data_IF_738280418697
#
_entry.id   IF_738280418697
#
_cell.length_a   1.000
_cell.length_b   1.000
_cell.length_c   1.000
_cell.angle_alpha   90.00
_cell.angle_beta   90.00
_cell.angle_gamma   90.00
#
_symmetry.space_group_name_H-M   'P 1'
#
loop_
_entity.id
_entity.type
_entity.pdbx_description
1 polymer ?
#
# COMPACT_ATOMS: atom_id res chain seq x y z
N UNK A 1 -18.57 -3.72 -51.45
CA UNK A 1 -18.22 -3.43 -49.99
C UNK A 1 -19.62 -3.45 -49.53
N UNK A 2 -19.08 -5.14 -48.50
CA UNK A 2 -19.89 -6.32 -47.94
C UNK A 2 -20.42 -5.16 -46.83
N UNK A 3 -21.69 -5.06 -46.37
CA UNK A 3 -22.28 -4.53 -45.29
C UNK A 3 -22.61 -5.28 -43.93
N UNK A 4 -21.98 -4.99 -43.27
CA UNK A 4 -21.89 -5.65 -41.63
C UNK A 4 -23.44 -4.94 -41.11
N UNK A 5 -24.01 -6.34 -41.12
CA UNK A 5 -25.00 -6.18 -40.26
C UNK A 5 -25.15 -6.65 -39.18
N UNK A 6 -25.64 -5.51 -38.13
CA UNK A 6 -25.54 -5.64 -36.40
C UNK A 6 -25.79 -7.15 -36.02
N UNK A 7 -25.15 -7.80 -35.05
CA UNK A 7 -25.74 -9.02 -34.68
C UNK A 7 -27.08 -8.65 -33.91
N UNK A 8 -28.72 -8.86 -34.05
CA UNK A 8 -29.43 -8.55 -33.09
C UNK A 8 -29.12 -9.32 -31.74
N UNK A 9 -28.67 -9.02 -30.50
CA UNK A 9 -28.91 -9.52 -29.68
C UNK A 9 -30.08 -9.38 -28.97
N UNK A 10 -30.47 -10.77 -29.38
CA UNK A 10 -31.84 -11.15 -28.75
C UNK A 10 -31.49 -10.96 -27.48
N UNK A 11 -32.46 -9.63 -26.66
CA UNK A 11 -32.34 -9.57 -25.48
C UNK A 11 -33.66 -10.21 -25.08
N UNK A 12 -32.99 -11.46 -24.20
CA UNK A 12 -33.58 -12.63 -23.64
C UNK A 12 -35.00 -11.96 -22.38
N UNK A 13 -35.90 -12.67 -22.20
CA UNK A 13 -36.75 -12.11 -21.35
C UNK A 13 -36.47 -12.16 -20.09
N UNK A 14 -36.36 -11.28 -19.42
CA UNK A 14 -36.18 -11.02 -17.97
C UNK A 14 -36.89 -11.87 -17.06
N UNK A 15 -36.38 -13.07 -16.77
CA UNK A 15 -36.70 -13.96 -15.75
C UNK A 15 -37.01 -13.38 -14.60
N UNK A 16 -38.15 -13.61 -13.00
CA UNK A 16 -37.69 -12.57 -12.13
C UNK A 16 -35.84 -13.12 -11.29
N UNK A 17 -35.95 -14.16 -11.61
CA UNK A 17 -34.28 -14.89 -11.64
C UNK A 17 -33.17 -13.83 -11.90
N UNK A 18 -33.11 -12.85 -13.10
CA UNK A 18 -32.35 -12.06 -13.47
C UNK A 18 -32.04 -10.47 -12.87
N UNK A 19 -33.21 -10.29 -12.56
CA UNK A 19 -33.59 -9.11 -11.92
C UNK A 19 -32.59 -9.14 -10.03
N UNK A 20 -32.92 -10.05 -9.37
CA UNK A 20 -32.45 -10.39 -8.06
C UNK A 20 -30.94 -10.39 -8.89
N UNK A 21 -30.28 -11.28 -9.14
CA UNK A 21 -28.57 -11.46 -9.87
C UNK A 21 -27.97 -9.93 -10.40
N UNK A 22 -28.79 -9.28 -10.59
CA UNK A 22 -27.98 -7.65 -11.50
C UNK A 22 -27.96 -7.09 -10.02
N UNK A 23 -28.86 -6.76 -9.25
CA UNK A 23 -28.93 -5.69 -8.23
C UNK A 23 -27.19 -6.38 -7.42
N UNK A 24 -27.35 -7.78 -7.25
CA UNK A 24 -26.66 -8.60 -6.26
C UNK A 24 -25.08 -8.39 -6.80
N UNK A 25 -24.90 -8.03 -7.67
CA UNK A 25 -23.76 -8.01 -8.98
C UNK A 25 -23.80 -6.68 -8.59
N UNK A 26 -24.58 -5.37 -9.25
CA UNK A 26 -24.11 -4.24 -8.96
C UNK A 26 -24.28 -3.64 -7.85
N UNK A 27 -24.50 -4.44 -6.78
CA UNK A 27 -24.46 -3.36 -5.42
C UNK A 27 -23.03 -3.59 -5.03
N UNK A 28 -22.66 -4.36 -4.67
CA UNK A 28 -20.93 -4.49 -4.05
C UNK A 28 -20.07 -4.01 -5.45
N UNK A 29 -20.10 -4.04 -6.35
CA UNK A 29 -19.33 -3.84 -7.74
C UNK A 29 -19.19 -2.05 -7.95
N UNK A 30 -20.62 -1.57 -7.82
CA UNK A 30 -20.76 -0.17 -8.45
C UNK A 30 -20.69 0.50 -6.84
N UNK A 31 -20.98 0.10 -5.66
CA UNK A 31 -21.26 0.51 -4.64
C UNK A 31 -23.04 1.24 -4.69
N UNK A 32 -24.12 0.52 -5.29
CA UNK A 32 -25.44 1.22 -5.49
C UNK A 32 -25.94 0.56 -4.27
N UNK A 33 -27.33 1.24 -3.87
CA UNK A 33 -27.93 0.99 -2.77
C UNK A 33 -29.32 1.07 -3.27
N UNK A 34 -30.12 0.09 -2.45
CA UNK A 34 -31.57 -0.11 -2.85
C UNK A 34 -32.44 1.06 -3.35
N UNK A 35 -32.35 1.88 -2.54
CA UNK A 35 -32.75 3.27 -2.86
C UNK A 35 -32.71 3.64 -4.10
N UNK A 36 -31.16 3.81 -4.65
CA UNK A 36 -30.96 4.45 -5.74
C UNK A 36 -31.50 3.26 -6.88
N UNK A 37 -31.20 2.21 -6.72
CA UNK A 37 -31.94 0.72 -7.69
C UNK A 37 -33.25 0.94 -7.98
N UNK A 38 -33.76 1.14 -6.78
CA UNK A 38 -35.35 1.17 -6.91
C UNK A 38 -35.69 2.28 -7.94
N UNK A 39 -35.55 3.62 -7.27
CA UNK A 39 -35.16 4.92 -8.22
C UNK A 39 -35.47 5.35 -9.60
N UNK A 40 -34.07 4.26 -9.85
CA UNK A 40 -33.39 4.05 -11.58
C UNK A 40 -34.54 2.79 -12.05
N UNK A 41 -35.57 1.69 -11.12
CA UNK A 41 -36.57 1.43 -11.66
C UNK A 41 -37.46 2.14 -12.58
N UNK A 42 -38.00 2.75 -11.11
CA UNK A 42 -38.82 3.48 -11.36
C UNK A 42 -38.77 4.93 -12.38
N UNK A 43 -38.25 5.55 -12.71
CA UNK A 43 -37.71 6.56 -13.70
C UNK A 43 -37.35 5.62 -15.07
N UNK A 44 -36.90 4.37 -15.34
CA UNK A 44 -37.30 3.94 -16.53
C UNK A 44 -38.49 3.14 -17.11
N UNK A 45 -39.72 3.06 -15.48
CA UNK A 45 -40.73 2.48 -16.02
C UNK A 45 -41.54 3.95 -16.41
N UNK A 46 -41.61 5.18 -15.70
CA UNK A 46 -42.26 6.34 -15.50
C UNK A 46 -40.88 7.51 -15.49
N UNK A 47 -40.59 8.23 -16.37
CA UNK A 47 -39.48 9.14 -15.50
C UNK A 47 -40.10 10.62 -15.75
N UNK A 48 -41.46 10.59 -15.79
CA UNK A 48 -42.45 12.28 -15.33
C UNK A 48 -43.08 12.20 -14.51
N UNK A 49 -43.11 10.98 -13.47
CA UNK A 49 -43.60 10.67 -12.17
C UNK A 49 -44.87 11.05 -12.08
N UNK A 50 -45.85 10.98 -13.03
CA UNK A 50 -47.44 11.12 -12.60
C UNK A 50 -48.26 10.14 -12.38
N UNK A 51 -47.09 8.77 -12.39
CA UNK A 51 -48.09 7.60 -11.80
C UNK A 51 -47.26 7.06 -10.43
N UNK A 52 -48.28 7.11 -9.25
CA UNK A 52 -47.98 6.59 -8.51
C UNK A 52 -47.86 5.46 -8.03
N UNK A 53 -46.34 4.90 -8.01
CA UNK A 53 -45.77 3.80 -8.05
C UNK A 53 -45.43 3.07 -6.21
N UNK A 54 -46.23 2.75 -6.29
CA UNK A 54 -46.43 1.68 -4.38
C UNK A 54 -44.47 1.72 -4.07
N UNK A 55 -44.74 1.92 -2.52
CA UNK A 55 -42.71 1.65 -2.13
C UNK A 55 -42.98 0.48 -2.46
N UNK A 56 -41.69 -0.25 -3.22
CA UNK A 56 -41.37 -1.29 -3.04
C UNK A 56 -39.52 -1.40 -2.00
N UNK A 57 -39.11 -0.13 -1.83
CA UNK A 57 -37.69 -0.59 -1.21
C UNK A 57 -37.74 -1.26 -0.35
N UNK A 58 -38.81 -1.84 0.72
CA UNK A 58 -38.15 -2.50 1.96
C UNK A 58 -38.20 -3.76 1.53
N UNK A 59 -39.20 -4.05 0.77
CA UNK A 59 -39.61 -5.81 0.36
C UNK A 59 -38.29 -5.83 -0.56
N UNK A 60 -37.76 -5.19 -1.28
CA UNK A 60 -36.58 -5.45 -2.24
C UNK A 60 -35.64 -5.57 -1.79
N UNK A 61 -35.27 -4.50 0.00
CA UNK A 61 -34.51 -4.64 0.54
C UNK A 61 -33.69 -5.94 1.45
N UNK A 62 -34.94 -6.54 1.94
CA UNK A 62 -34.91 -7.76 2.52
C UNK A 62 -34.54 -8.68 1.61
N UNK A 63 -35.20 -8.90 0.55
CA UNK A 63 -35.26 -10.04 -1.09
C UNK A 63 -33.85 -10.08 -1.42
N UNK A 64 -32.85 -8.80 -1.25
CA UNK A 64 -31.92 -8.62 -1.65
C UNK A 64 -30.70 -8.91 -0.57
N UNK A 65 -30.87 -8.58 0.75
CA UNK A 65 -30.25 -9.17 1.95
C UNK A 65 -30.03 -10.54 2.18
N UNK A 66 -31.42 -11.24 1.94
CA UNK A 66 -31.68 -12.93 1.88
C UNK A 66 -30.72 -12.96 0.47
N UNK A 67 -30.95 -12.84 -0.44
CA UNK A 67 -30.19 -12.88 -1.43
C UNK A 67 -28.49 -13.48 -1.07
N UNK A 68 -27.87 -12.06 -1.39
CA UNK A 68 -26.48 -12.06 -0.68
C UNK A 68 -25.96 -12.88 0.59
N UNK A 69 -26.98 -13.20 1.22
CA UNK A 69 -26.71 -14.11 2.56
C UNK A 69 -26.44 -15.51 1.87
N UNK A 70 -27.80 -16.28 0.97
CA UNK A 70 -27.45 -17.32 0.51
C UNK A 70 -26.23 -17.44 -0.39
N UNK A 71 -25.70 -16.27 -1.26
CA UNK A 71 -25.20 -16.33 -2.58
C UNK A 71 -23.79 -16.39 -1.31
N UNK A 72 -23.30 -16.00 -0.48
CA UNK A 72 -22.50 -16.58 0.27
C UNK A 72 -22.36 -17.85 1.15
N UNK A 73 -23.19 -18.40 1.58
CA UNK A 73 -23.51 -19.35 1.88
C UNK A 73 -23.38 -20.69 0.74
N UNK A 74 -23.73 -20.54 -0.21
CA UNK A 74 -23.44 -21.28 -1.61
C UNK A 74 -21.97 -21.36 -1.87
N UNK A 75 -20.76 -19.80 -1.60
CA UNK A 75 -19.87 -20.11 -1.89
C UNK A 75 -18.71 -20.45 -0.87
N UNK A 76 -19.36 -21.07 0.12
CA UNK A 76 -18.84 -21.35 1.48
C UNK A 76 -19.33 -22.88 1.31
N UNK A 77 -19.95 -23.48 0.38
CA UNK A 77 -20.06 -24.86 0.32
C UNK A 77 -20.79 -25.38 1.06
N UNK A 78 -22.01 -24.40 1.86
CA UNK A 78 -22.56 -25.11 3.31
C UNK A 78 -24.05 -25.65 3.05
N UNK A 79 -24.32 -26.09 1.80
CA UNK A 79 -25.45 -26.57 1.21
C UNK A 79 -25.21 -28.00 1.10
N UNK A 80 -23.69 -28.33 0.97
CA UNK A 80 -23.20 -29.82 1.41
C UNK A 80 -22.91 -29.97 2.53
N UNK A 81 -23.08 -29.36 4.07
CA UNK A 81 -22.70 -29.80 4.90
C UNK A 81 -23.79 -30.60 6.18
N UNK A 82 -23.38 -31.25 7.00
CA UNK A 82 -24.43 -31.63 7.71
C UNK A 82 -25.19 -30.58 8.76
N UNK A 83 -26.64 -30.22 8.12
CA UNK A 83 -27.21 -29.05 8.66
C UNK A 83 -26.28 -27.69 8.74
N UNK A 84 -25.87 -27.92 7.51
CA UNK A 84 -25.13 -26.83 6.64
C UNK A 84 -25.29 -25.41 7.22
N UNK A 85 -26.14 -24.44 6.88
CA UNK A 85 -26.44 -23.34 7.56
C UNK A 85 -26.15 -23.09 8.98
N UNK A 86 -26.96 -23.65 9.89
CA UNK A 86 -27.10 -23.83 11.15
C UNK A 86 -25.60 -24.20 11.46
N UNK A 87 -25.00 -24.76 11.43
CA UNK A 87 -23.72 -25.25 11.76
C UNK A 87 -22.79 -24.51 11.21
N UNK A 88 -22.70 -23.15 10.72
CA UNK A 88 -21.67 -22.55 10.17
C UNK A 88 -20.63 -22.06 11.00
N UNK A 89 -19.48 -22.32 11.00
CA UNK A 89 -18.49 -22.01 12.15
C UNK A 89 -18.52 -20.26 12.08
N UNK A 90 -17.81 -19.63 13.04
CA UNK A 90 -17.31 -18.40 12.63
C UNK A 90 -16.10 -18.32 11.84
N UNK A 91 -16.44 -17.05 10.93
CA UNK A 91 -15.45 -16.70 9.57
C UNK A 91 -15.58 -17.53 8.74
N UNK A 92 -16.12 -18.87 8.97
CA UNK A 92 -16.44 -19.88 7.64
C UNK A 92 -16.49 -19.75 6.01
N UNK A 93 -17.88 -18.19 6.31
CA UNK A 93 -18.30 -17.71 4.90
C UNK A 93 -16.55 -16.81 4.04
N UNK A 94 -15.70 -16.61 4.85
CA UNK A 94 -14.62 -15.56 4.55
C UNK A 94 -13.73 -16.34 3.36
N UNK A 95 -13.89 -15.97 2.37
CA UNK A 95 -12.91 -16.25 1.22
C UNK A 95 -11.45 -16.49 1.68
N UNK A 96 -10.70 -17.26 1.56
CA UNK A 96 -9.18 -17.25 2.13
C UNK A 96 -7.93 -17.07 0.85
N UNK A 97 -7.02 -16.12 1.32
CA UNK A 97 -6.56 -15.52 0.00
C UNK A 97 -5.25 -16.98 -0.32
N UNK A 98 -5.55 -17.11 -1.33
CA UNK A 98 -4.89 -18.47 -2.15
C UNK A 98 -3.41 -18.30 -2.04
N UNK A 99 -2.56 -17.23 -1.86
CA UNK A 99 -1.60 -16.58 -2.16
C UNK A 99 -0.79 -16.31 -0.42
N UNK A 100 -1.81 -16.31 0.49
CA UNK A 100 -1.18 -16.19 2.30
C UNK A 100 -0.64 -17.48 2.39
N UNK A 101 0.42 -17.44 3.46
CA UNK A 101 0.53 -18.86 3.65
C UNK A 101 0.39 -19.45 4.80
N UNK A 102 -0.37 -20.66 4.17
CA UNK A 102 -0.70 -21.95 5.36
C UNK A 102 -0.19 -22.88 5.29
N UNK A 103 0.24 -23.67 5.94
CA UNK A 103 0.81 -24.49 6.68
C UNK A 103 0.16 -26.08 6.11
N UNK A 104 -1.17 -25.97 6.29
CA UNK A 104 -1.87 -27.21 6.11
C UNK A 104 -2.54 -27.41 4.72
N UNK A 105 -2.14 -26.02 3.56
CA UNK A 105 -2.88 -26.43 2.48
C UNK A 105 -1.29 -25.58 1.32
N UNK A 106 -0.72 -24.92 1.36
CA UNK A 106 -0.31 -24.18 0.43
C UNK A 106 1.27 -23.92 0.47
N UNK A 107 1.86 -24.59 1.33
CA UNK A 107 3.86 -24.45 2.20
C UNK A 107 4.22 -25.91 1.80
N UNK A 108 5.08 -25.92 0.88
CA UNK A 108 5.76 -27.10 0.85
C UNK A 108 6.25 -27.85 2.29
N UNK A 109 6.64 -29.19 2.21
CA UNK A 109 7.45 -30.10 2.79
C UNK A 109 8.38 -29.12 3.29
N UNK A 110 8.97 -29.47 4.85
CA UNK A 110 10.20 -28.43 5.19
C UNK A 110 10.28 -26.91 5.24
N UNK A 111 9.22 -25.78 4.71
CA UNK A 111 9.36 -24.46 4.81
C UNK A 111 9.72 -24.21 5.86
N UNK A 112 9.57 -24.46 6.84
CA UNK A 112 9.74 -24.72 8.57
C UNK A 112 11.34 -24.56 8.87
N UNK A 113 12.05 -25.13 8.26
CA UNK A 113 13.32 -25.24 7.65
C UNK A 113 14.05 -24.83 7.10
N UNK A 114 13.83 -23.75 5.99
CA UNK A 114 14.49 -22.78 5.18
C UNK A 114 15.46 -21.78 6.33
N UNK A 115 16.66 -21.32 5.56
CA UNK A 115 17.44 -20.93 6.74
C UNK A 115 16.83 -19.39 6.40
N UNK A 116 16.94 -18.20 7.65
CA UNK A 116 16.33 -17.49 7.92
C UNK A 116 16.26 -16.36 6.74
N UNK A 117 17.32 -16.03 5.44
CA UNK A 117 17.45 -15.18 4.34
C UNK A 117 16.60 -15.84 3.82
N UNK A 118 15.57 -16.64 3.51
CA UNK A 118 14.81 -17.15 2.45
C UNK A 118 13.25 -17.63 3.37
N UNK A 119 13.66 -16.97 4.67
CA UNK A 119 11.80 -16.79 5.12
C UNK A 119 10.85 -15.77 4.42
N UNK A 120 11.44 -15.35 3.64
CA UNK A 120 10.21 -14.07 2.98
C UNK A 120 9.75 -14.61 2.53
N UNK A 121 10.12 -15.80 1.86
CA UNK A 121 9.34 -16.49 0.93
C UNK A 121 7.84 -17.46 1.40
N UNK A 122 8.07 -17.30 2.83
CA UNK A 122 7.14 -18.05 3.37
C UNK A 122 6.37 -17.56 5.05
N UNK A 123 6.58 -15.91 4.55
CA UNK A 123 6.43 -15.06 5.58
C UNK A 123 5.04 -14.66 5.73
N UNK A 124 3.90 -14.55 6.49
CA UNK A 124 2.78 -13.62 6.73
C UNK A 124 3.08 -12.45 7.20
N UNK A 125 2.65 -11.45 6.51
CA UNK A 125 2.65 -10.27 6.12
C UNK A 125 1.01 -10.07 6.36
N UNK A 126 0.59 -9.42 7.79
CA UNK A 126 -0.56 -8.58 7.90
C UNK A 126 -0.56 -7.23 8.12
N UNK A 127 -0.90 -6.43 7.50
CA UNK A 127 -1.03 -4.91 7.28
C UNK A 127 -2.10 -4.40 7.63
N UNK A 128 -2.07 -3.48 8.64
CA UNK A 128 -2.83 -3.05 9.64
C UNK A 128 -2.99 -1.62 9.51
N UNK A 129 -4.17 -0.70 9.28
CA UNK A 129 -4.20 0.61 9.74
C UNK A 129 -5.03 0.41 10.71
N UNK A 130 -5.44 1.52 11.67
CA UNK A 130 -6.10 1.78 12.64
C UNK A 130 -7.03 3.14 12.28
N UNK A 131 -6.66 3.95 10.75
CA UNK A 131 -7.13 5.28 10.87
C UNK A 131 -8.72 5.02 9.78
N UNK A 132 -8.58 3.85 9.17
CA UNK A 132 -9.85 3.76 8.14
C UNK A 132 -11.08 3.87 8.99
N UNK A 133 -12.20 4.67 8.66
CA UNK A 133 -13.54 5.01 8.81
C UNK A 133 -14.46 5.04 7.68
N UNK A 134 -15.73 4.55 8.20
CA UNK A 134 -16.80 4.58 6.97
C UNK A 134 -17.86 5.19 7.76
N UNK A 135 -18.43 6.16 7.95
CA UNK A 135 -19.54 7.42 8.04
C UNK A 135 -20.53 6.17 8.11
N UNK A 136 -21.50 6.16 8.85
CA UNK A 136 -23.11 5.89 9.51
C UNK A 136 -24.22 6.99 10.02
N UNK A 137 -24.57 7.14 9.55
CA UNK A 137 -25.75 8.23 10.34
C UNK A 137 -26.61 7.51 11.23
N UNK A 138 -26.52 7.76 12.37
CA UNK A 138 -27.00 7.37 13.84
C UNK A 138 -28.56 7.67 13.83
N UNK A 139 -30.28 7.25 13.62
CA UNK A 139 -30.99 7.44 14.02
C UNK A 139 -31.72 7.34 15.71
N UNK A 140 -32.30 8.49 15.95
CA UNK A 140 -32.94 8.36 17.05
C UNK A 140 -33.97 7.95 16.58
N UNK A 141 -33.81 6.24 17.80
CA UNK A 141 -34.99 5.24 17.53
C UNK A 141 -34.66 4.25 16.50
N UNK A 142 -33.67 3.81 16.24
CA UNK A 142 -33.21 2.88 15.48
C UNK A 142 -33.41 1.58 15.92
N UNK A 143 -34.59 0.53 14.95
CA UNK A 143 -35.06 -0.38 14.94
C UNK A 143 -33.68 -1.68 15.14
N UNK A 144 -34.28 -2.47 15.93
CA UNK A 144 -33.61 -3.67 15.81
C UNK A 144 -33.36 -4.53 14.47
N UNK A 145 -32.08 -4.53 13.88
CA UNK A 145 -32.11 -4.90 12.85
C UNK A 145 -30.88 -5.54 12.75
N UNK A 146 -31.07 -6.90 12.96
CA UNK A 146 -30.09 -7.52 13.06
C UNK A 146 -28.99 -8.30 11.42
N UNK A 147 -28.04 -8.10 11.85
CA UNK A 147 -26.98 -9.14 10.70
C UNK A 147 -27.75 -10.29 10.74
N UNK A 148 -27.51 -10.92 9.18
CA UNK A 148 -27.89 -12.09 8.67
C UNK A 148 -26.55 -12.79 8.65
N UNK A 149 -25.17 -12.28 8.27
CA UNK A 149 -23.89 -12.86 8.82
C UNK A 149 -22.82 -12.36 9.78
N UNK A 150 -23.81 -12.51 11.15
CA UNK A 150 -23.01 -11.63 12.28
C UNK A 150 -22.04 -12.57 12.37
N UNK A 151 -20.43 -12.16 12.53
CA UNK A 151 -19.17 -13.31 12.71
C UNK A 151 -19.13 -14.41 11.75
N UNK A 152 -19.71 -14.34 11.01
CA UNK A 152 -19.75 -15.35 9.66
C UNK A 152 -18.68 -15.66 8.80
N UNK A 153 -18.54 -13.97 8.48
CA UNK A 153 -17.47 -13.64 6.86
C UNK A 153 -16.26 -13.11 7.85
N UNK A 154 -16.14 -11.86 7.32
CA UNK A 154 -15.02 -10.97 7.78
C UNK A 154 -15.21 -10.35 9.12
N UNK A 155 -16.34 -9.69 9.60
CA UNK A 155 -16.49 -9.05 10.29
C UNK A 155 -16.74 -9.65 12.08
N UNK A 156 -16.02 -9.56 12.79
CA UNK A 156 -16.62 -10.14 14.08
C UNK A 156 -18.10 -9.95 14.65
N UNK A 157 -18.54 -11.12 15.08
CA UNK A 157 -19.70 -10.91 16.15
C UNK A 157 -19.83 -9.98 16.87
N UNK A 158 -20.99 -9.19 16.43
CA UNK A 158 -21.43 -7.70 17.42
C UNK A 158 -21.38 -7.58 18.74
N UNK A 159 -22.20 -8.60 18.95
CA UNK A 159 -22.34 -8.73 20.77
C UNK A 159 -20.86 -9.00 21.28
N UNK A 160 -20.06 -9.80 21.46
CA UNK A 160 -18.57 -9.91 22.21
C UNK A 160 -17.76 -8.74 21.67
N UNK A 161 -17.57 -8.40 20.48
CA UNK A 161 -17.07 -7.21 19.88
C UNK A 161 -17.21 -6.32 20.71
N UNK A 162 -18.49 -5.72 20.81
CA UNK A 162 -19.04 -4.58 21.40
C UNK A 162 -19.22 -4.47 23.19
N UNK A 163 -18.70 -5.74 23.61
CA UNK A 163 -18.27 -6.09 24.83
C UNK A 163 -16.75 -5.96 25.09
N UNK A 164 -16.03 -6.32 24.36
CA UNK A 164 -14.46 -6.39 24.74
C UNK A 164 -14.16 -4.87 23.69
N UNK A 165 -15.01 -4.25 23.52
CA UNK A 165 -14.36 -2.65 23.06
C UNK A 165 -14.87 -1.93 24.57
N UNK A 166 -16.15 -2.30 25.41
CA UNK A 166 -16.09 -2.02 26.50
C UNK A 166 -15.08 -2.02 28.20
N UNK A 167 -14.27 -3.04 27.51
CA UNK A 167 -13.13 -3.15 28.55
C UNK A 167 -11.72 -2.36 27.89
N UNK A 168 -11.79 -1.12 26.73
CA UNK A 168 -10.37 -0.93 26.28
C UNK A 168 -10.59 0.40 26.42
N UNK A 169 -11.99 0.84 27.27
CA UNK A 169 -12.28 2.18 27.65
C UNK A 169 -11.11 3.41 28.36
N UNK A 170 -10.29 2.44 29.10
CA UNK A 170 -9.08 2.73 29.69
C UNK A 170 -7.84 2.97 29.36
N UNK A 171 -7.90 2.88 28.48
CA UNK A 171 -5.79 1.99 27.42
C UNK A 171 -5.50 3.71 27.43
N UNK A 172 -4.45 4.05 27.40
CA UNK A 172 -3.99 4.57 27.29
C UNK A 172 -3.08 4.25 25.61
N UNK A 173 -3.46 5.03 24.32
CA UNK A 173 -2.49 4.69 23.09
C UNK A 173 -1.18 4.65 23.44
N UNK A 174 -0.40 3.58 23.54
CA UNK A 174 1.29 4.06 23.42
C UNK A 174 1.87 4.89 21.98
N UNK A 175 1.70 5.93 22.28
CA UNK A 175 2.63 6.77 20.99
C UNK A 175 4.08 6.97 21.08
N UNK A 176 4.55 6.17 20.39
CA UNK A 176 6.27 5.74 20.15
C UNK A 176 6.36 6.94 19.43
N UNK A 177 5.52 8.23 18.39
CA UNK A 177 6.31 8.71 18.02
C UNK A 177 5.50 9.99 17.83
N UNK A 178 5.85 11.60 18.17
CA UNK A 178 5.50 12.34 18.40
C UNK A 178 4.69 13.00 17.04
N UNK A 179 4.79 12.88 16.07
CA UNK A 179 4.59 12.77 14.82
C UNK A 179 3.14 12.50 14.06
N UNK A 180 3.04 11.53 14.72
CA UNK A 180 2.07 10.10 14.19
C UNK A 180 0.82 11.12 15.48
N UNK A 181 0.87 11.84 16.69
CA UNK A 181 0.52 12.37 17.69
C UNK A 181 -0.24 13.27 17.37
N UNK A 182 0.28 14.28 16.65
CA UNK A 182 -0.25 15.26 15.98
C UNK A 182 -1.21 15.21 14.68
N UNK A 183 -0.69 14.05 14.06
CA UNK A 183 -1.63 13.93 13.10
C UNK A 183 -3.21 13.31 13.15
N UNK A 184 -2.96 12.29 14.34
CA UNK A 184 -3.97 11.28 14.90
C UNK A 184 -5.20 12.63 15.72
N UNK A 185 -4.41 13.81 16.40
CA UNK A 185 -5.30 14.75 16.80
C UNK A 185 -5.91 15.60 16.18
N UNK A 186 -5.42 15.73 15.28
CA UNK A 186 -6.34 16.79 13.55
C UNK A 186 -7.11 16.06 13.47
N UNK A 187 -6.88 14.60 12.85
CA UNK A 187 -7.91 13.63 12.32
C UNK A 187 -9.15 13.92 12.99
N UNK A 188 -8.84 13.33 14.53
CA UNK A 188 -10.20 13.42 15.31
C UNK A 188 -11.33 14.57 15.77
N UNK A 189 -10.75 15.98 15.56
CA UNK A 189 -11.08 17.04 15.75
C UNK A 189 -12.25 17.55 14.89
N UNK A 190 -12.59 16.67 13.93
CA UNK A 190 -13.59 16.77 12.70
C UNK A 190 -14.79 15.43 12.81
N UNK A 191 -14.58 14.85 13.79
CA UNK A 191 -15.63 13.87 14.08
C UNK A 191 -16.17 13.48 15.62
N UNK A 192 -17.22 14.11 15.44
CA UNK A 192 -18.58 14.05 16.33
C UNK A 192 -19.60 12.69 16.41
N UNK A 193 -19.80 11.46 17.32
CA UNK A 193 -20.46 11.02 17.23
C UNK A 193 -20.54 9.73 16.08
N UNK A 194 -19.07 9.02 16.72
CA UNK A 194 -18.41 7.82 15.80
C UNK A 194 -19.89 6.62 16.95
N UNK A 195 -20.30 6.03 16.34
CA UNK A 195 -21.06 4.46 16.53
C UNK A 195 -20.07 3.67 17.86
N UNK A 196 -18.86 4.20 18.12
CA UNK A 196 -17.90 3.77 19.24
C UNK A 196 -16.82 4.62 19.16
N UNK A 197 -17.45 5.35 20.10
CA UNK A 197 -16.39 6.18 21.23
C UNK A 197 -16.48 5.46 22.61
N UNK A 198 -15.41 4.87 23.05
CA UNK A 198 -15.77 5.00 24.34
C UNK A 198 -15.43 6.40 24.59
N UNK A 199 -15.91 7.15 26.55
CA UNK A 199 -16.30 8.16 26.84
C UNK A 199 -15.01 8.42 27.44
N UNK A 200 -14.14 9.92 27.37
CA UNK A 200 -13.15 10.52 28.41
C UNK A 200 -11.69 10.24 28.20
N UNK A 201 -10.99 10.99 28.00
CA UNK A 201 -9.86 11.38 27.94
C UNK A 201 -9.57 11.19 29.77
N UNK A 202 -9.01 10.02 30.83
CA UNK A 202 -8.31 10.00 31.81
C UNK A 202 -7.46 9.13 32.17
N UNK A 203 -6.46 9.67 32.20
CA UNK A 203 -4.78 9.25 33.30
C UNK A 203 -5.29 8.30 33.91
N UNK A 204 -4.68 7.20 33.26
CA UNK A 204 -3.66 6.20 34.47
C UNK A 204 -3.16 5.07 32.95
N UNK A 205 -1.98 4.52 33.05
CA UNK A 205 -1.13 2.75 32.81
C UNK A 205 -2.02 2.32 32.40
N UNK A 206 -1.02 1.52 31.36
CA UNK A 206 -1.25 0.30 30.28
C UNK A 206 -1.33 -0.90 31.26
N UNK A 207 -1.78 -1.84 30.97
CA UNK A 207 -2.14 -3.55 31.87
C UNK A 207 -2.06 -3.69 30.01
N UNK A 208 -0.82 -4.78 30.44
CA UNK A 208 -0.23 -5.46 29.64
C UNK A 208 -1.27 -7.20 29.20
N UNK A 209 -2.25 -7.12 29.16
CA UNK A 209 -2.76 -7.95 28.66
C UNK A 209 -3.10 -8.39 27.00
N UNK A 210 -1.90 -7.88 25.96
CA UNK A 210 -1.62 -8.60 24.81
C UNK A 210 -1.74 -10.12 24.73
N UNK A 211 -3.14 -10.63 24.90
CA UNK A 211 -3.07 -12.32 24.56
C UNK A 211 -1.96 -12.73 24.38
N UNK A 212 -0.91 -13.60 24.90
CA UNK A 212 -0.27 -14.35 24.55
C UNK A 212 -0.36 -15.10 23.52
N UNK A 213 -0.30 -14.92 22.53
CA UNK A 213 -0.61 -15.87 21.29
C UNK A 213 1.21 -16.66 21.57
N UNK A 214 0.91 -17.53 22.18
CA UNK A 214 2.15 -18.06 22.94
C UNK A 214 3.11 -18.74 21.82
N UNK A 215 2.57 -18.23 20.58
CA UNK A 215 3.26 -19.32 19.21
C UNK A 215 3.70 -18.77 18.43
N UNK A 216 3.91 -17.01 18.43
CA UNK A 216 3.84 -16.59 16.81
C UNK A 216 5.18 -15.24 17.23
N UNK A 217 5.81 -15.31 16.90
CA UNK A 217 7.08 -13.93 16.80
C UNK A 217 6.86 -13.29 15.59
N UNK A 218 5.86 -11.94 16.38
CA UNK A 218 5.31 -10.74 15.16
C UNK A 218 6.68 -9.79 15.45
N UNK A 219 6.74 -9.66 13.97
CA UNK A 219 7.34 -8.66 13.84
C UNK A 219 6.85 -6.91 13.16
N UNK A 220 6.75 -5.91 13.56
CA UNK A 220 6.25 -5.35 13.03
C UNK A 220 7.64 -4.01 12.20
N UNK A 221 6.68 -3.44 10.86
CA UNK A 221 7.36 -2.85 10.19
C UNK A 221 6.60 -1.61 9.45
N UNK A 222 7.06 -0.58 9.30
CA UNK A 222 6.55 0.77 8.70
C UNK A 222 6.45 0.56 7.01
N UNK A 223 5.07 0.79 6.51
CA UNK A 223 4.93 1.35 5.31
C UNK A 223 5.70 1.88 4.46
N UNK A 224 6.31 1.81 2.89
CA UNK A 224 7.14 3.01 2.65
C UNK A 224 6.72 4.17 1.97
N UNK A 225 5.53 4.69 2.41
CA UNK A 225 5.08 5.91 2.04
C UNK A 225 4.54 6.44 3.25
N UNK A 226 4.00 5.77 4.57
CA UNK A 226 3.89 6.51 5.89
C UNK A 226 5.13 6.67 6.80
N UNK A 227 6.18 5.70 6.21
CA UNK A 227 7.74 6.00 7.12
C UNK A 227 8.22 7.45 7.19
N UNK A 228 7.93 8.03 5.81
CA UNK A 228 7.98 9.42 5.89
C UNK A 228 7.37 10.58 7.34
N UNK A 229 6.54 10.07 7.36
CA UNK A 229 5.53 10.39 8.54
C UNK A 229 6.56 10.41 9.98
N UNK A 230 7.50 9.30 10.18
CA UNK A 230 7.72 9.05 11.26
C UNK A 230 9.51 9.49 11.79
N UNK A 231 9.87 9.86 12.54
CA UNK A 231 11.54 10.37 13.31
C UNK A 231 12.44 9.24 12.75
N UNK A 232 13.55 10.11 11.73
CA UNK A 232 14.16 8.94 11.15
C UNK A 232 14.87 7.95 11.65
N UNK A 233 15.32 7.97 13.40
CA UNK A 233 15.55 7.07 13.53
C UNK A 233 14.45 5.68 13.52
N UNK A 234 13.20 5.94 14.00
CA UNK A 234 12.01 5.13 13.98
C UNK A 234 11.76 4.51 12.23
N UNK A 235 11.95 5.37 11.75
CA UNK A 235 12.02 5.40 10.41
C UNK A 235 12.92 4.11 9.84
N UNK A 236 13.96 4.00 10.03
CA UNK A 236 15.38 3.07 10.21
C UNK A 236 15.04 2.45 10.59
N UNK A 237 14.69 2.43 11.74
CA UNK A 237 14.53 0.88 12.51
C UNK A 237 13.88 0.03 12.14
N UNK A 238 12.05 0.67 11.75
CA UNK A 238 11.30 0.08 11.24
C UNK A 238 11.28 -0.14 9.29
N UNK A 239 12.03 0.08 8.93
CA UNK A 239 11.81 -0.11 7.49
C UNK A 239 12.13 -1.26 7.08
N UNK A 240 11.03 -1.48 5.84
CA UNK A 240 10.51 -3.02 5.40
C UNK A 240 11.91 -3.64 4.99
N UNK A 241 12.59 -2.85 4.33
CA UNK A 241 13.65 -2.98 3.36
C UNK A 241 14.87 -3.80 4.48
N UNK A 242 14.79 -3.31 5.51
CA UNK A 242 15.71 -3.92 6.82
C UNK A 242 15.18 -4.83 7.35
N UNK A 243 14.07 -5.11 7.42
CA UNK A 243 13.11 -6.07 8.13
C UNK A 243 14.09 -7.45 7.13
N UNK A 244 14.35 -8.58 8.31
CA UNK A 244 14.28 -10.06 7.88
C UNK A 244 13.55 -10.83 7.40
N UNK A 245 13.55 -11.63 6.63
CA UNK A 245 12.04 -11.89 5.80
C UNK A 245 11.16 -11.13 4.90
N UNK A 246 11.49 -9.94 4.98
CA UNK A 246 10.60 -9.17 4.20
C UNK A 246 10.57 -9.12 2.62
N UNK A 247 11.73 -9.50 2.50
CA UNK A 247 12.03 -8.78 1.06
C UNK A 247 11.59 -7.25 1.02
N UNK A 248 11.36 -7.12 -0.83
CA UNK A 248 11.35 -5.96 -1.30
C UNK A 248 10.04 -5.67 -1.44
N UNK A 249 8.95 -5.33 -0.48
CA UNK A 249 7.79 -5.25 -0.40
C UNK A 249 7.41 -3.52 -0.01
N UNK A 250 6.32 -2.92 -0.68
CA UNK A 250 6.01 -1.54 0.25
C UNK A 250 5.04 -1.71 0.98
N UNK A 251 4.61 -2.70 1.86
CA UNK A 251 3.78 -2.19 2.52
C UNK A 251 1.71 -1.96 2.77
N UNK A 252 1.72 -1.43 1.63
CA UNK A 252 0.58 -0.79 0.81
C UNK A 252 -0.20 -1.10 0.79
N UNK A 253 -0.93 -2.48 1.12
CA UNK A 253 -1.67 -3.31 0.34
C UNK A 253 -3.17 -2.80 1.31
N UNK A 254 -3.40 -2.44 2.87
CA UNK A 254 -4.46 -2.20 3.22
C UNK A 254 -4.94 -0.82 2.61
N UNK A 255 -4.06 -0.26 2.15
CA UNK A 255 -4.25 1.32 1.03
C UNK A 255 -5.59 1.07 0.00
N UNK A 256 -4.57 0.32 -0.61
CA UNK A 256 -5.50 -0.06 -2.21
C UNK A 256 -6.88 -1.27 -1.82
N UNK A 257 -6.68 -1.85 -0.80
CA UNK A 257 -8.29 -2.45 0.13
C UNK A 257 -9.37 -1.46 0.05
N UNK A 258 -8.64 -0.75 0.76
CA UNK A 258 -9.25 1.00 1.53
C UNK A 258 -9.89 1.64 0.18
N UNK A 259 -8.76 1.80 -0.84
CA UNK A 259 -9.75 2.71 -1.98
C UNK A 259 -10.74 1.87 -2.96
N UNK A 260 -10.76 0.16 -2.49
CA UNK A 260 -12.37 -0.25 -3.02
C UNK A 260 -13.13 -0.18 -2.01
N UNK A 261 -12.85 -0.20 -0.73
CA UNK A 261 -14.13 0.04 0.24
C UNK A 261 -14.48 0.79 0.42
N UNK A 262 -13.99 2.43 0.58
CA UNK A 262 -14.21 3.47 0.98
C UNK A 262 -15.19 4.23 0.16
N UNK A 263 -15.84 3.90 -1.10
CA UNK A 263 -16.59 4.38 -1.83
C UNK A 263 -18.11 3.44 -0.84
N UNK A 264 -18.04 2.51 -0.73
CA UNK A 264 -19.44 2.12 0.42
C UNK A 264 -19.78 2.29 1.08
N UNK A 265 -18.87 3.61 1.50
CA UNK A 265 -19.39 4.65 2.77
C UNK A 265 -20.49 5.43 2.15
N UNK A 266 -20.72 6.07 1.25
CA UNK A 266 -22.03 6.90 0.90
C UNK A 266 -23.38 5.68 0.19
N UNK A 267 -23.20 4.48 0.04
CA UNK A 267 -24.14 3.72 0.16
C UNK A 267 -24.54 3.15 1.26
N UNK A 268 -23.87 2.77 2.22
CA UNK A 268 -23.67 1.86 3.39
C UNK A 268 -24.72 3.34 4.43
N UNK A 269 -24.06 4.87 4.31
CA UNK A 269 -23.74 5.75 4.65
C UNK A 269 -25.62 5.69 6.16
N UNK A 270 -26.88 5.59 5.12
CA UNK A 270 -27.73 5.58 5.93
C UNK A 270 -28.36 4.29 6.17
N UNK A 271 -27.38 3.28 6.10
CA UNK A 271 -28.38 1.74 6.36
C UNK A 271 -28.60 1.29 8.12
N UNK A 272 -29.37 1.09 8.64
CA UNK A 272 -28.80 0.26 9.92
C UNK A 272 -28.03 -0.17 10.27
N UNK A 273 -27.74 -0.97 11.37
CA UNK A 273 -26.64 -1.50 11.92
C UNK A 273 -26.57 -3.25 11.08
N UNK A 274 -27.77 -3.88 11.15
CA UNK A 274 -27.80 -5.65 10.41
C UNK A 274 -27.07 -4.82 9.16
N UNK A 275 -28.45 -4.28 8.15
CA UNK A 275 -28.27 -4.00 6.68
C UNK A 275 -26.83 -3.78 6.63
N UNK A 276 -26.31 -2.68 6.88
CA UNK A 276 -24.90 -2.13 7.00
C UNK A 276 -24.09 -3.41 7.01
N UNK A 277 -24.05 -4.00 7.68
CA UNK A 277 -22.98 -5.15 8.40
C UNK A 277 -23.01 -6.32 7.23
N UNK A 278 -24.35 -6.89 6.67
CA UNK A 278 -24.71 -7.59 5.35
C UNK A 278 -23.90 -6.69 4.29
N UNK A 279 -24.36 -5.69 4.06
CA UNK A 279 -23.51 -5.15 2.91
C UNK A 279 -22.43 -5.11 2.38
N UNK A 280 -21.29 -4.62 3.78
CA UNK A 280 -19.82 -4.70 3.89
C UNK A 280 -19.55 -6.32 3.75
N UNK A 281 -20.11 -7.32 4.32
CA UNK A 281 -19.60 -8.38 4.00
C UNK A 281 -19.21 -8.63 2.65
N UNK A 282 -20.43 -8.54 2.09
CA UNK A 282 -21.19 -8.58 0.45
C UNK A 282 -19.73 -8.00 -0.07
N UNK A 283 -19.65 -7.01 0.46
CA UNK A 283 -18.40 -5.65 -0.41
C UNK A 283 -17.16 -6.57 -0.09
N UNK A 284 -16.64 -6.90 0.92
CA UNK A 284 -15.08 -7.89 1.18
C UNK A 284 -15.16 -8.80 0.28
N UNK A 285 -16.11 -9.90 0.78
CA UNK A 285 -16.07 -10.72 -0.09
C UNK A 285 -15.56 -10.66 -1.42
N UNK A 286 -16.67 -9.75 -1.97
CA UNK A 286 -15.90 -9.66 -3.68
C UNK A 286 -14.55 -8.99 -3.73
N UNK A 287 -14.55 -8.12 -2.95
CA UNK A 287 -12.83 -7.87 -3.50
C UNK A 287 -11.55 -8.76 -2.87
N UNK A 288 -12.12 -10.09 -2.16
CA UNK A 288 -10.95 -10.86 -1.55
C UNK A 288 -11.27 -12.13 -2.67
N UNK A 289 -12.67 -12.03 -3.33
CA UNK A 289 -12.75 -13.20 -4.23
C UNK A 289 -12.27 -12.61 -5.85
N UNK A 290 -12.49 -11.13 -6.44
CA UNK A 290 -11.71 -10.94 -7.27
C UNK A 290 -10.37 -10.74 -7.21
N UNK A 291 -9.71 -10.54 -6.06
CA UNK A 291 -8.32 -10.51 -5.65
C UNK A 291 -7.45 -12.12 -5.74
N UNK A 292 -8.26 -13.14 -5.30
CA UNK A 292 -7.87 -14.40 -5.97
C UNK A 292 -7.94 -14.76 -7.38
N UNK A 293 -9.46 -14.19 -8.08
CA UNK A 293 -9.42 -14.53 -9.13
C UNK A 293 -8.18 -13.82 -10.16
N UNK A 294 -7.90 -12.89 -9.90
CA UNK A 294 -6.83 -11.84 -10.76
C UNK A 294 -5.26 -12.30 -10.72
N UNK A 295 -5.05 -13.46 -9.17
CA UNK A 295 -3.48 -13.53 -9.18
C UNK A 295 -2.83 -14.41 -10.17
N UNK A 296 -3.94 -15.52 -10.97
CA UNK A 296 -3.11 -15.69 -12.66
C UNK A 296 -2.26 -15.01 -13.14
N UNK A 297 -2.54 -13.38 -13.27
CA UNK A 297 -2.00 -12.48 -14.25
C UNK A 297 -0.54 -12.54 -14.04
N UNK A 298 0.57 -13.49 -14.05
CA UNK A 298 1.53 -13.42 -13.67
C UNK A 298 2.70 -12.52 -14.53
N UNK A 299 2.29 -11.38 -15.19
CA UNK A 299 3.07 -10.16 -15.67
C UNK A 299 4.39 -10.46 -14.92
N UNK A 300 3.66 -9.46 -13.80
CA UNK A 300 5.03 -9.08 -12.70
C UNK A 300 6.12 -10.28 -12.18
N UNK A 301 5.81 -11.15 -12.31
CA UNK A 301 6.62 -12.15 -12.04
C UNK A 301 7.48 -12.46 -13.09
N UNK A 302 6.46 -12.91 -14.06
CA UNK A 302 7.70 -12.64 -15.89
C UNK A 302 8.76 -11.20 -15.63
N UNK A 303 8.63 -10.27 -15.41
CA UNK A 303 9.72 -9.02 -15.68
C UNK A 303 10.28 -9.22 -14.08
N UNK A 304 10.22 -9.57 -12.66
CA UNK A 304 10.79 -9.58 -11.91
C UNK A 304 12.02 -11.04 -11.57
N UNK A 305 11.53 -12.09 -12.48
CA UNK A 305 12.16 -12.94 -12.58
C UNK A 305 13.38 -12.69 -13.73
N UNK A 306 13.40 -12.06 -14.69
CA UNK A 306 14.34 -11.47 -15.57
C UNK A 306 14.92 -10.54 -14.90
N UNK A 307 14.26 -9.62 -14.06
CA UNK A 307 15.26 -8.35 -13.35
C UNK A 307 16.09 -9.30 -12.47
N UNK A 308 15.87 -9.91 -11.35
CA UNK A 308 16.55 -10.82 -10.59
C UNK A 308 18.14 -11.55 -11.38
N UNK A 309 18.11 -11.46 -12.74
CA UNK A 309 19.13 -12.17 -13.28
C UNK A 309 20.10 -11.01 -13.54
N UNK A 310 19.52 -9.73 -13.86
CA UNK A 310 20.77 -8.86 -14.10
C UNK A 310 20.74 -8.57 -12.80
N UNK A 311 19.93 -8.12 -11.62
CA UNK A 311 20.14 -7.31 -10.05
C UNK A 311 21.14 -8.62 -9.65
N UNK A 312 21.44 -9.80 -9.89
CA UNK A 312 22.11 -10.46 -9.22
C UNK A 312 23.60 -10.28 -9.77
N UNK A 313 23.51 -9.77 -11.03
CA UNK A 313 25.00 -9.63 -11.73
C UNK A 313 25.57 -8.41 -11.16
N UNK A 314 24.67 -7.02 -10.92
CA UNK A 314 25.10 -6.01 -10.37
C UNK A 314 25.50 -6.18 -9.07
N UNK A 315 24.27 -7.05 -8.43
CA UNK A 315 25.00 -7.14 -7.30
C UNK A 315 26.20 -7.60 -6.91
N UNK A 316 26.84 -8.52 -7.73
CA UNK A 316 27.87 -9.40 -7.61
C UNK A 316 29.31 -8.58 -7.88
N UNK A 317 28.96 -7.67 -8.84
CA UNK A 317 29.77 -6.68 -9.40
C UNK A 317 30.15 -5.31 -8.12
N UNK A 318 29.00 -4.84 -7.88
CA UNK A 318 29.03 -4.23 -6.65
C UNK A 318 30.01 -4.43 -5.26
N UNK A 319 29.23 -5.77 -5.05
CA UNK A 319 30.12 -7.03 -3.90
C UNK A 319 31.65 -7.14 -3.84
N UNK A 320 32.00 -6.93 -5.21
CA UNK A 320 33.74 -7.61 -5.40
C UNK A 320 34.19 -5.81 -5.52
N UNK A 321 33.70 -5.22 -5.72
CA UNK A 321 34.06 -4.16 -5.99
C UNK A 321 34.49 -3.34 -4.53
N UNK A 322 34.15 -4.32 -3.14
CA UNK A 322 34.09 -3.92 -1.83
C UNK A 322 35.26 -4.17 -1.40
N UNK A 323 35.90 -4.23 -0.46
CA UNK A 323 37.06 -4.45 -0.24
C UNK A 323 36.58 -6.14 0.81
N UNK A 324 37.38 -6.96 0.67
CA UNK A 324 36.29 -8.27 1.88
C UNK A 324 36.42 -8.30 3.22
N UNK A 325 37.48 -7.61 3.81
CA UNK A 325 37.36 -7.09 5.29
C UNK A 325 36.18 -6.10 5.78
N UNK A 326 36.29 -5.53 5.05
CA UNK A 326 34.39 -4.28 5.00
C UNK A 326 33.51 -5.19 4.94
N UNK A 327 33.22 -5.80 4.03
CA UNK A 327 32.30 -6.74 3.88
C UNK A 327 32.13 -7.67 5.48
N UNK A 328 32.94 -7.91 6.09
CA UNK A 328 32.97 -9.19 7.05
C UNK A 328 32.46 -8.24 8.43
N UNK A 329 33.16 -6.95 8.31
CA UNK A 329 32.70 -6.27 9.11
C UNK A 329 31.21 -6.17 9.51
N UNK A 330 30.66 -5.47 8.06
CA UNK A 330 29.23 -5.11 8.12
C UNK A 330 28.33 -6.49 8.38
N UNK A 331 28.89 -7.77 8.06
CA UNK A 331 28.29 -8.80 8.36
C UNK A 331 27.92 -9.07 9.82
N UNK A 332 28.93 -8.62 10.36
CA UNK A 332 28.63 -8.96 11.83
C UNK A 332 27.94 -7.91 12.47
N UNK A 333 28.13 -6.82 12.33
CA UNK A 333 27.14 -5.83 13.05
C UNK A 333 25.92 -6.08 12.41
N UNK A 334 25.65 -6.57 11.27
CA UNK A 334 24.17 -6.50 10.74
C UNK A 334 23.40 -8.07 11.71
N UNK A 335 24.25 -9.05 11.94
CA UNK A 335 23.99 -10.22 12.76
C UNK A 335 23.72 -9.82 14.19
N UNK A 336 24.77 -9.02 14.39
CA UNK A 336 24.31 -8.51 16.12
C UNK A 336 22.84 -7.47 16.07
N UNK A 337 22.60 -7.20 15.03
CA UNK A 337 21.77 -5.91 15.21
C UNK A 337 20.42 -6.64 14.91
N UNK A 338 20.49 -7.81 14.20
CA UNK A 338 19.04 -9.13 14.21
C UNK A 338 18.62 -9.57 15.74
N UNK A 339 19.78 -10.15 16.01
CA UNK A 339 20.19 -10.91 17.14
C UNK A 339 19.26 -9.58 18.45
N UNK A 340 19.40 -8.58 18.39
CA UNK A 340 19.69 -7.38 19.68
C UNK A 340 19.33 -6.08 18.57
N UNK A 341 18.14 -5.56 18.84
CA UNK A 341 17.93 -4.35 18.28
C UNK A 341 18.37 -3.37 19.00
N UNK A 342 18.75 -2.90 20.12
CA UNK A 342 18.45 -2.24 20.91
C UNK A 342 20.59 -1.93 21.03
N UNK A 343 21.12 -2.59 20.01
CA UNK A 343 22.87 -2.41 19.24
C UNK A 343 22.94 -1.55 18.61
N UNK A 344 24.02 -1.09 18.21
CA UNK A 344 24.05 0.24 17.30
C UNK A 344 23.56 -0.34 15.98
N UNK A 345 22.58 0.35 15.26
CA UNK A 345 21.42 0.21 13.64
C UNK A 345 22.74 0.56 12.58
N UNK A 346 23.15 -0.58 12.18
CA UNK A 346 24.11 -0.76 11.26
C UNK A 346 23.76 0.30 9.42
N UNK A 347 22.02 0.40 9.55
CA UNK A 347 21.45 1.02 8.57
C UNK A 347 21.25 2.40 8.68
N UNK A 348 21.48 3.14 10.16
CA UNK A 348 21.73 4.66 10.73
C UNK A 348 22.65 5.26 9.50
N UNK A 349 22.81 6.32 8.99
CA UNK A 349 23.92 6.78 7.99
C UNK A 349 24.34 7.59 9.56
N UNK A 350 25.46 7.83 9.73
CA UNK A 350 26.02 8.41 10.98
C UNK A 350 26.02 9.49 10.29
N UNK A 351 25.97 10.53 11.47
CA UNK A 351 26.55 12.08 11.14
C UNK A 351 28.26 12.40 10.90
N UNK A 352 28.27 13.47 10.27
CA UNK A 352 29.75 14.12 10.62
C UNK A 352 30.72 12.90 10.44
N UNK A 353 31.84 13.31 10.31
CA UNK A 353 32.65 12.26 10.49
C UNK A 353 32.86 10.88 10.16
N UNK A 354 31.80 10.21 10.88
CA UNK A 354 31.89 8.50 10.72
C UNK A 354 30.36 8.52 9.25
N UNK A 355 30.41 9.52 8.70
CA UNK A 355 29.37 9.87 7.26
C UNK A 355 30.42 8.62 6.26
N UNK A 356 31.17 8.49 6.84
CA UNK A 356 31.86 8.41 5.14
C UNK A 356 33.10 9.50 4.67
N UNK A 357 33.23 9.16 3.86
CA UNK A 357 34.38 10.11 2.80
C UNK A 357 33.34 11.31 2.42
N UNK A 358 34.07 12.45 2.85
CA UNK A 358 33.30 13.64 2.15
C UNK A 358 33.60 14.02 0.71
N UNK A 359 32.60 14.83 -0.37
CA UNK A 359 32.40 14.64 -1.90
C UNK A 359 33.92 15.06 -2.19
N UNK A 360 34.52 16.14 -1.28
CA UNK A 360 36.03 16.82 -1.58
C UNK A 360 37.20 15.42 -1.24
N UNK A 361 36.45 14.61 -0.08
CA UNK A 361 37.86 13.60 0.09
C UNK A 361 37.96 12.80 -1.34
N UNK A 362 37.03 11.93 -1.81
CA UNK A 362 36.71 11.21 -2.92
C UNK A 362 36.94 12.26 -3.90
N UNK A 363 36.82 13.29 -4.52
CA UNK A 363 37.23 14.09 -5.88
C UNK A 363 38.37 14.14 -5.65
N UNK A 364 39.26 14.63 -4.07
CA UNK A 364 41.04 14.40 -4.16
C UNK A 364 41.67 12.76 -4.46
N UNK A 365 40.80 11.79 -4.06
CA UNK A 365 41.56 10.38 -4.26
C UNK A 365 41.39 10.33 -5.66
N UNK A 366 40.10 10.68 -6.24
CA UNK A 366 39.94 10.38 -7.97
C UNK A 366 40.69 11.16 -8.89
N UNK A 367 41.40 11.97 -8.10
CA UNK A 367 42.70 13.14 -8.82
C UNK A 367 43.71 12.58 -8.68
N UNK A 368 44.09 11.64 -7.57
CA UNK A 368 45.25 11.22 -7.16
C UNK A 368 45.25 10.04 -7.92
N UNK A 369 44.19 9.35 -8.47
CA UNK A 369 43.87 7.80 -9.12
C UNK A 369 44.94 8.52 -10.71
N UNK A 370 43.44 9.29 -11.21
CA UNK A 370 43.90 9.96 -12.47
C UNK A 370 45.43 10.50 -13.20
N UNK A 371 46.28 10.98 -12.11
CA UNK A 371 47.57 10.71 -11.77
C UNK A 371 48.55 9.78 -12.03
N UNK A 372 48.44 8.49 -11.46
CA UNK A 372 48.66 7.65 -11.10
C UNK A 372 48.35 6.97 -12.87
N UNK A 373 47.57 7.28 -13.24
CA UNK A 373 46.90 6.79 -14.78
C UNK A 373 47.65 7.51 -15.63
N UNK A 374 47.98 8.11 -15.31
CA UNK A 374 48.56 9.27 -16.30
C UNK A 374 50.35 9.07 -15.59
N UNK A 375 50.84 8.70 -14.75
CA UNK A 375 51.95 8.36 -15.03
C UNK A 375 52.40 6.53 -15.24
N UNK A 376 51.16 6.21 -15.23
CA UNK A 376 51.15 4.87 -16.38
C UNK A 376 51.26 5.13 -17.27
N UNK A 377 51.22 5.76 -18.14
CA UNK A 377 50.80 5.86 -19.51
C UNK A 377 49.27 5.75 -20.10
N UNK A 378 48.26 5.43 -19.49
CA UNK A 378 46.92 5.86 -19.32
C UNK A 378 46.27 7.31 -19.87
N UNK A 379 45.76 7.28 -21.11
CA UNK A 379 45.56 8.95 -20.92
C UNK A 379 44.50 9.34 -20.48
N UNK A 380 44.86 10.22 -19.19
CA UNK A 380 43.70 10.39 -18.59
C UNK A 380 42.59 11.27 -19.05
N UNK A 381 42.73 12.18 -20.06
CA UNK A 381 41.92 12.87 -20.81
C UNK A 381 41.28 12.31 -21.90
N UNK A 382 39.64 12.33 -22.27
CA UNK A 382 38.98 11.44 -23.30
C UNK A 382 38.81 12.72 -24.08
N UNK A 383 39.67 12.83 -25.78
CA UNK A 383 39.99 13.62 -26.40
C UNK A 383 40.67 14.89 -26.01
N UNK A 384 41.78 14.49 -25.32
CA UNK A 384 42.02 16.04 -24.82
C UNK A 384 41.15 17.16 -23.94
N UNK A 385 40.06 17.03 -23.62
CA UNK A 385 39.04 18.10 -23.47
C UNK A 385 39.02 18.07 -21.58
N UNK A 386 38.73 17.20 -20.78
CA UNK A 386 38.78 16.59 -19.72
C UNK A 386 38.83 15.85 -19.05
N UNK A 387 38.80 15.45 -18.24
CA UNK A 387 38.81 14.04 -17.23
C UNK A 387 37.26 13.22 -16.94
N UNK A 388 37.59 12.03 -17.07
CA UNK A 388 36.03 11.54 -16.38
C UNK A 388 35.87 12.17 -14.80
N UNK A 389 36.21 12.51 -13.81
CA UNK A 389 36.04 13.05 -12.70
C UNK A 389 35.64 14.38 -12.97
N UNK A 390 36.59 14.96 -13.50
CA UNK A 390 35.85 16.67 -13.69
C UNK A 390 34.29 16.66 -14.78
N UNK A 391 34.18 15.74 -15.49
CA UNK A 391 33.34 15.60 -16.28
C UNK A 391 31.38 15.09 -15.22
N UNK A 392 32.12 14.24 -14.43
CA UNK A 392 31.03 13.82 -13.17
C UNK A 392 30.62 15.20 -12.20
N UNK A 393 32.24 15.73 -12.08
CA UNK A 393 31.75 16.83 -11.22
C UNK A 393 31.00 17.76 -11.82
N UNK A 394 30.97 18.57 -13.39
CA UNK A 394 30.16 19.25 -13.62
C UNK A 394 28.57 18.89 -13.83
N UNK A 395 28.60 17.57 -14.37
CA UNK A 395 27.23 17.29 -14.14
C UNK A 395 26.88 17.25 -12.95
N UNK A 396 27.07 17.07 -11.25
CA UNK A 396 26.59 17.36 -9.84
C UNK A 396 26.66 18.59 -9.91
N UNK A 397 27.63 19.84 -10.38
CA UNK A 397 27.35 20.94 -10.01
C UNK A 397 25.88 21.68 -10.86
N UNK A 398 26.09 21.14 -12.12
CA UNK A 398 24.12 21.60 -12.79
C UNK A 398 22.96 20.97 -12.02
N UNK A 399 23.38 19.35 -11.82
CA UNK A 399 21.92 19.24 -10.02
C UNK A 399 21.72 20.03 -9.66
N UNK A 400 22.74 20.75 -9.09
CA UNK A 400 22.84 21.26 -7.57
C UNK A 400 22.30 22.86 -8.45
N UNK A 401 22.51 23.05 -8.73
CA UNK A 401 21.78 24.76 -9.62
C UNK A 401 20.46 24.03 -10.02
N UNK A 402 20.42 22.87 -10.58
CA UNK A 402 18.69 22.67 -11.12
C UNK A 402 17.54 22.43 -9.37
N UNK A 403 18.15 22.05 -8.70
CA UNK A 403 18.03 21.97 -6.73
C UNK A 403 17.95 22.98 -6.62
N UNK A 404 18.39 23.73 -6.66
CA UNK A 404 18.80 25.71 -5.74
C UNK A 404 17.29 25.88 -6.66
N UNK A 405 17.04 26.30 -8.03
CA UNK A 405 15.84 27.09 -9.02
C UNK A 405 14.78 26.65 -8.54
N UNK A 406 14.61 25.02 -8.27
CA UNK A 406 13.47 23.86 -7.89
C UNK A 406 13.07 24.48 -6.30
N UNK A 407 13.96 24.55 -5.87
CA UNK A 407 13.57 24.97 -4.09
C UNK A 407 13.20 26.38 -4.29
N UNK A 408 14.36 27.20 -4.84
CA UNK A 408 13.23 28.98 -4.94
C UNK A 408 11.79 28.97 -5.61
N UNK A 409 11.77 28.25 -6.47
CA UNK A 409 10.41 28.23 -7.24
C UNK A 409 9.04 28.10 -6.29
N UNK A 410 9.49 26.82 -5.28
CA UNK A 410 8.51 26.93 -3.99
C UNK A 410 8.38 28.18 -3.27
N UNK A 411 9.17 28.67 -2.68
CA UNK A 411 8.96 30.04 -1.78
C UNK A 411 7.84 30.94 -2.48
N UNK A 412 7.53 31.66 -1.24
CA UNK A 412 6.82 32.93 -2.12
C UNK A 412 7.95 34.23 -2.26
N UNK A 413 7.56 34.35 -3.63
CA UNK A 413 8.30 35.10 -4.43
C UNK A 413 8.18 37.07 -3.79
N UNK A 414 9.65 37.65 -3.68
CA UNK A 414 10.00 38.52 -3.51
C UNK A 414 10.57 39.37 -4.92
N UNK A 415 10.40 40.25 -5.15
CA UNK A 415 10.87 40.86 -6.74
C UNK A 415 12.39 40.40 -7.05
N UNK A 416 13.51 40.51 -5.51
CA UNK A 416 14.31 40.10 -5.77
C UNK A 416 14.93 38.51 -6.11
N UNK A 417 14.10 38.08 -5.39
CA UNK A 417 14.51 36.34 -5.56
C UNK A 417 13.60 35.79 -7.18
N UNK A 418 13.22 36.68 -7.74
CA UNK A 418 12.77 36.56 -9.38
C UNK A 418 13.64 36.66 -10.10
N UNK A 419 14.62 37.97 -9.90
CA UNK A 419 16.10 38.32 -10.82
C UNK A 419 16.75 36.89 -10.23
N UNK A 420 17.28 36.97 -9.43
CA UNK A 420 18.23 35.73 -9.05
C UNK A 420 17.47 34.38 -9.82
N UNK A 421 16.19 33.99 -9.97
CA UNK A 421 16.12 33.14 -10.39
C UNK A 421 16.14 33.03 -11.67
N UNK A 422 16.35 34.32 -12.64
CA UNK A 422 16.36 34.10 -13.81
C UNK A 422 17.77 34.17 -14.22
N UNK A 423 18.66 34.76 -13.59
CA UNK A 423 19.92 34.82 -13.21
C UNK A 423 20.59 33.18 -13.93
N UNK A 424 20.00 32.45 -12.32
CA UNK A 424 20.51 31.17 -12.38
C UNK A 424 19.76 30.12 -13.13
N UNK A 425 18.57 30.65 -14.30
CA UNK A 425 18.04 29.75 -14.95
C UNK A 425 18.98 29.94 -16.83
N UNK A 426 19.71 31.55 -16.61
CA UNK A 426 20.82 31.79 -17.45
C UNK A 426 21.59 31.08 -17.48
N UNK A 427 22.83 31.22 -16.59
CA UNK A 427 23.71 30.12 -16.40
C UNK A 427 24.23 28.69 -16.58
N UNK A 428 22.19 28.03 -16.04
CA UNK A 428 21.92 26.32 -16.10
C UNK A 428 21.67 26.43 -17.65
N UNK A 429 21.19 26.97 -18.59
CA UNK A 429 20.84 26.92 -20.03
C UNK A 429 22.41 26.89 -20.72
N UNK A 430 23.30 27.55 -20.23
CA UNK A 430 24.55 28.11 -21.09
C UNK A 430 25.41 27.02 -20.70
N UNK A 431 25.26 26.42 -19.12
CA UNK A 431 26.40 25.70 -18.79
C UNK A 431 25.86 24.18 -19.51
N UNK A 432 24.36 23.79 -19.61
CA UNK A 432 23.85 22.87 -20.00
C UNK A 432 24.18 22.54 -21.28
N UNK A 433 24.30 23.37 -22.51
CA UNK A 433 24.88 23.38 -23.97
C UNK A 433 25.87 22.92 -23.92
N UNK A 434 26.52 23.27 -22.81
CA UNK A 434 28.03 23.32 -23.48
C UNK A 434 28.35 21.34 -22.70
N UNK A 435 27.82 21.60 -21.45
CA UNK A 435 27.67 20.17 -21.16
C UNK A 435 27.35 18.57 -22.18
N UNK A 436 26.21 19.73 -22.57
CA UNK A 436 25.46 18.37 -23.60
C UNK A 436 26.99 18.13 -24.85
N UNK A 437 27.46 19.06 -25.19
CA UNK A 437 28.42 18.69 -26.35
C UNK A 437 29.39 17.85 -25.83
N UNK A 438 29.59 18.12 -24.54
CA UNK A 438 30.89 17.15 -23.48
C UNK A 438 30.41 15.90 -23.45
N UNK A 439 28.81 15.56 -23.56
CA UNK A 439 28.30 14.04 -22.91
C UNK A 439 28.02 13.41 -23.93
N UNK A 440 28.11 14.04 -25.54
CA UNK A 440 28.82 13.25 -26.66
C UNK A 440 29.84 12.55 -26.48
N UNK A 441 30.48 12.97 -26.32
CA UNK A 441 31.72 12.35 -26.20
C UNK A 441 32.39 11.26 -25.00
N UNK A 442 31.93 11.75 -24.10
CA UNK A 442 31.49 10.67 -22.86
C UNK A 442 30.61 9.25 -22.60
N UNK A 443 29.19 9.89 -23.15
CA UNK A 443 28.55 8.92 -22.80
C UNK A 443 27.77 8.86 -24.63
N UNK A 444 28.06 8.76 -25.37
CA UNK A 444 28.07 8.43 -26.51
C UNK A 444 26.45 7.85 -26.75
N UNK A 445 25.98 6.82 -26.44
CA UNK A 445 24.88 6.39 -26.17
C UNK A 445 23.38 7.27 -25.90
N UNK A 446 24.02 8.51 -25.31
CA UNK A 446 23.15 9.52 -24.62
C UNK A 446 22.39 9.85 -25.95
N UNK A 447 22.67 9.77 -27.45
CA UNK A 447 22.45 10.60 -28.53
C UNK A 447 21.14 10.30 -29.00
N UNK A 448 20.84 8.54 -28.99
CA UNK A 448 19.86 8.28 -29.55
C UNK A 448 18.88 8.30 -28.52
N UNK A 449 19.37 8.34 -26.73
CA UNK A 449 17.70 8.83 -25.76
C UNK A 449 17.22 9.98 -25.90
N UNK A 450 18.26 11.07 -26.48
CA UNK A 450 17.21 12.29 -27.04
C UNK A 450 16.63 12.34 -28.36
N UNK A 451 16.91 11.65 -29.37
CA UNK A 451 16.65 11.82 -30.75
C UNK A 451 14.82 10.94 -30.30
N UNK A 452 15.03 10.24 -28.93
CA UNK A 452 13.96 9.25 -28.28
C UNK A 452 13.38 10.43 -28.02
N UNK A 453 13.56 11.25 -27.33
CA UNK A 453 12.60 12.05 -26.22
C UNK A 453 12.13 12.84 -26.83
N UNK A 454 12.68 13.14 -27.94
CA UNK A 454 11.56 14.63 -29.09
C UNK A 454 10.25 13.59 -29.33
#
# INVERSE_FOLDING_TARGET
MRGIRPRQQTLRPVQPSTFWRHFASCAPSQNINVQDYVRTLEKLTDSTGLEKVPDRRVAFGRMARQYSYLKMMKRGGRGHEANGIVTTPPGALAVRCWACPDASRNLPSGWDKVPESKAYLYKLMLAFDANFRLKNKLRAGERMDPALTDGLGYLPRSGPYKEHIKTLVDEKDVQACAAFAALLQKETKLTTGLRRRTNEDNGRGYRRDIHQVDRIRLQYGLPVWHAEAHDPKCRIQFALRYLLGVGKTDGESTERLWSLLNPASWSTKEMGEGARHDVLEDKIDLINFEKNRSMGQLRRLIVAVAERQRQGIEFQELDDSVPKKKRREWAKMMDAWYKDNTQTNPFEVQGGKLAGPSEREISEELKRAEVEDARAGIKPLLEGKMTITAFIRAGMQLQAIQRRIRTALKAKKSADQASQIQELRLSLIKQMRTFEKLQLTYMPGVQGLRDAAV
#
